data_IF_596839986304
#
_entry.id   IF_596839986304
#
_cell.length_a   1.000
_cell.length_b   1.000
_cell.length_c   1.000
_cell.angle_alpha   90.00
_cell.angle_beta   90.00
_cell.angle_gamma   90.00
#
_symmetry.space_group_name_H-M   'P 1'
#
loop_
_entity.id
_entity.type
_entity.pdbx_description
1 polymer ?
#
# COMPACT_ATOMS: atom_id res chain seq x y z
N UNK A 1 -12.23 40.50 8.96
CA UNK A 1 -13.31 39.67 8.15
C UNK A 1 -12.63 39.22 7.14
N UNK A 2 -11.97 37.25 7.30
CA UNK A 2 -12.28 36.29 7.29
C UNK A 2 -12.80 36.06 6.09
N UNK A 3 -11.44 35.41 5.69
CA UNK A 3 -10.52 34.58 4.60
C UNK A 3 -11.60 33.76 3.93
N UNK A 4 -12.93 33.64 3.25
CA UNK A 4 -13.64 33.02 2.90
C UNK A 4 -12.88 32.41 1.49
N UNK A 5 -12.09 31.63 2.12
CA UNK A 5 -11.24 30.40 0.56
C UNK A 5 -12.02 28.95 0.73
N UNK A 6 -13.39 29.04 0.69
CA UNK A 6 -14.31 27.83 0.00
C UNK A 6 -14.18 27.73 -1.36
N UNK A 7 -12.86 26.84 -1.31
CA UNK A 7 -12.81 26.23 -2.50
C UNK A 7 -11.95 24.11 -1.58
N UNK A 8 -13.16 23.85 -1.00
CA UNK A 8 -13.08 22.61 -0.34
C UNK A 8 -12.86 21.58 -1.18
N UNK A 9 -11.17 21.80 -1.66
CA UNK A 9 -10.23 20.72 -1.87
C UNK A 9 -10.52 19.44 -1.02
N UNK A 10 -11.07 18.36 -0.45
CA UNK A 10 -10.77 17.52 0.54
C UNK A 10 -9.48 17.21 0.59
N UNK A 11 -8.28 17.20 -0.36
CA UNK A 11 -7.21 16.88 -0.30
C UNK A 11 -6.26 18.11 -0.71
N UNK A 12 -5.82 18.44 1.00
CA UNK A 12 -5.02 19.15 1.54
C UNK A 12 -3.01 18.79 1.18
N UNK A 13 -3.23 17.47 2.12
CA UNK A 13 -2.02 16.83 2.44
C UNK A 13 -2.20 15.37 1.39
N UNK A 14 -1.19 14.44 1.21
CA UNK A 14 -1.14 13.62 0.41
C UNK A 14 -1.23 12.19 1.20
N UNK A 15 -2.11 12.07 2.66
CA UNK A 15 -2.40 11.19 3.44
C UNK A 15 -3.51 11.58 3.59
N UNK A 16 -4.52 12.48 3.10
CA UNK A 16 -6.13 12.98 2.99
C UNK A 16 -6.62 11.98 2.01
N UNK A 17 -5.38 11.65 0.92
CA UNK A 17 -5.82 10.74 -0.31
C UNK A 17 -6.22 9.58 0.11
N UNK A 18 -5.25 9.30 0.93
CA UNK A 18 -4.72 7.25 1.41
C UNK A 18 -6.66 7.61 2.54
N UNK A 19 -7.27 8.66 3.32
CA UNK A 19 -8.21 8.60 3.81
C UNK A 19 -9.45 8.31 3.06
N UNK A 20 -9.65 8.64 1.95
CA UNK A 20 -10.13 8.41 0.84
C UNK A 20 -10.44 6.86 0.71
N UNK A 21 -9.33 6.15 0.48
CA UNK A 21 -9.30 4.84 0.15
C UNK A 21 -9.96 3.98 1.17
N UNK A 22 -9.79 4.50 2.63
CA UNK A 22 -10.58 3.53 3.54
C UNK A 22 -11.86 2.16 3.30
N UNK A 23 -11.19 1.38 3.44
CA UNK A 23 -12.41 0.04 3.43
C UNK A 23 -12.65 -0.51 1.85
N UNK A 24 -11.25 -0.05 0.97
CA UNK A 24 -11.10 -0.35 -0.54
C UNK A 24 -9.30 -0.83 -0.63
N UNK A 25 -9.85 -1.72 -1.53
CA UNK A 25 -8.69 -2.81 -2.20
C UNK A 25 -7.09 -1.81 -2.35
N UNK A 26 -6.10 -1.60 -2.02
CA UNK A 26 -5.44 -0.69 -2.23
C UNK A 26 -3.88 -1.74 -2.77
N UNK A 27 -2.85 -1.06 -3.77
CA UNK A 27 -1.79 -1.88 -3.94
C UNK A 27 -0.66 -1.16 -3.27
N UNK A 28 -0.56 -2.11 -2.17
CA UNK A 28 1.57 -1.28 -1.56
C UNK A 28 2.67 -1.49 -2.00
N UNK A 29 3.48 -1.27 -2.45
CA UNK A 29 5.03 -1.29 -2.89
C UNK A 29 5.69 -0.97 -1.67
N UNK A 30 6.74 -2.64 -1.32
CA UNK A 30 7.09 -2.10 0.00
C UNK A 30 8.55 -2.35 -0.47
N UNK A 31 9.85 -1.71 0.16
CA UNK A 31 11.02 -1.75 0.31
C UNK A 31 11.57 -3.45 -0.09
N UNK A 32 12.49 -4.36 -0.46
CA UNK A 32 13.09 -5.20 -0.56
C UNK A 32 11.55 -6.38 -1.18
N UNK A 33 11.23 -5.83 -2.59
CA UNK A 33 10.92 -6.32 -3.84
C UNK A 33 9.72 -7.11 -3.27
N UNK A 34 9.24 -6.21 -2.53
CA UNK A 34 7.76 -6.72 -1.95
C UNK A 34 6.82 -6.06 -2.27
N UNK A 35 5.30 -6.69 -2.49
CA UNK A 35 4.13 -5.70 -3.02
C UNK A 35 2.92 -6.68 -2.04
N UNK A 36 2.09 -5.89 -1.51
CA UNK A 36 0.90 -6.09 -0.81
C UNK A 36 -0.46 -5.49 -1.70
N UNK A 37 -1.82 -6.22 -1.62
CA UNK A 37 -2.75 -6.57 -2.27
C UNK A 37 -3.72 -6.77 -1.18
N UNK A 38 -4.15 -5.62 -0.44
CA UNK A 38 -5.29 -5.61 0.53
C UNK A 38 -6.70 -4.88 0.73
N UNK A 39 -6.98 -5.09 1.31
CA UNK A 39 -8.46 -3.83 1.80
C UNK A 39 -7.81 -3.38 3.24
N UNK A 40 -7.90 -1.79 3.08
CA UNK A 40 -7.35 -0.69 3.93
C UNK A 40 -8.13 -0.91 5.14
N UNK A 41 -7.97 -1.24 6.22
CA UNK A 41 -8.40 -0.64 7.13
C UNK A 41 -8.24 0.29 8.19
N UNK A 42 -7.08 0.44 8.52
CA UNK A 42 -6.71 1.70 9.19
C UNK A 42 -5.15 2.46 8.58
N UNK A 43 -4.67 3.59 8.71
CA UNK A 43 -3.40 3.72 8.41
C UNK A 43 -3.00 5.35 9.58
N UNK A 44 -1.70 5.77 9.60
CA UNK A 44 -1.51 6.84 10.11
C UNK A 44 -0.27 7.63 10.04
N UNK A 45 0.30 8.72 10.52
CA UNK A 45 1.29 9.73 9.70
C UNK A 45 2.61 9.27 9.58
N UNK A 46 2.71 7.77 10.47
CA UNK A 46 4.33 7.07 10.09
C UNK A 46 4.25 6.09 8.56
N UNK A 47 2.96 6.24 7.86
CA UNK A 47 3.00 4.88 7.27
C UNK A 47 2.65 3.42 7.45
N UNK A 48 2.20 2.96 8.52
CA UNK A 48 1.82 1.94 9.41
C UNK A 48 0.30 1.79 8.81
N UNK A 49 0.23 0.91 8.41
CA UNK A 49 -1.16 0.71 7.44
C UNK A 49 -1.33 -0.88 8.15
N UNK A 50 -2.94 -0.82 8.52
CA UNK A 50 -3.81 -2.35 8.90
C UNK A 50 -4.57 -2.54 7.63
N UNK A 51 -3.47 -3.97 6.96
CA UNK A 51 -4.50 -4.36 5.58
C UNK A 51 -5.27 -5.70 6.36
N UNK A 52 -6.59 -5.77 5.92
CA UNK A 52 -7.19 -6.99 5.43
C UNK A 52 -7.32 -7.51 4.52
N UNK A 53 -7.24 -9.10 4.27
CA UNK A 53 -7.36 -9.94 3.15
C UNK A 53 -6.49 -9.70 2.32
N UNK A 54 -5.37 -10.34 2.56
CA UNK A 54 -4.24 -9.32 2.36
C UNK A 54 -3.46 -10.58 1.11
N UNK A 55 -3.27 -10.16 -0.42
CA UNK A 55 -2.02 -10.79 -0.92
C UNK A 55 -0.65 -10.48 -0.75
N UNK A 56 0.43 -10.90 -0.30
CA UNK A 56 1.83 -10.77 -0.31
C UNK A 56 2.05 -11.06 -1.61
N UNK A 57 2.97 -10.12 -2.16
CA UNK A 57 3.76 -11.16 -3.37
C UNK A 57 5.62 -10.66 -3.21
N UNK A 58 6.58 -11.57 -3.27
CA UNK A 58 7.92 -11.84 -2.87
C UNK A 58 8.51 -11.53 -4.20
N UNK A 59 9.28 -11.17 -4.88
CA UNK A 59 10.50 -11.11 -6.25
C UNK A 59 11.37 -11.05 -5.55
N UNK A 60 12.14 -12.83 -6.03
CA UNK A 60 12.99 -13.68 -5.21
C UNK A 60 14.29 -13.58 -6.79
N UNK A 61 15.14 -12.61 -6.83
CA UNK A 61 16.33 -12.92 -7.63
C UNK A 61 17.19 -14.13 -7.16
N UNK A 62 17.37 -15.36 -8.23
CA UNK A 62 18.28 -16.00 -8.18
C UNK A 62 19.51 -15.51 -8.71
N UNK A 63 20.76 -15.55 -8.17
CA UNK A 63 21.79 -15.18 -8.89
C UNK A 63 23.11 -16.41 -8.97
N UNK A 64 22.71 -17.28 -8.99
CA UNK A 64 23.27 -18.74 -9.10
C UNK A 64 22.94 -19.51 -10.47
N UNK A 65 21.75 -19.31 -11.40
CA UNK A 65 21.44 -19.57 -12.55
C UNK A 65 21.69 -18.47 -13.65
N UNK A 66 22.28 -19.50 -14.89
CA UNK A 66 22.99 -18.65 -16.05
C UNK A 66 21.98 -17.72 -16.75
N UNK A 67 20.75 -17.35 -16.37
CA UNK A 67 19.33 -16.63 -16.82
C UNK A 67 18.78 -16.07 -15.33
N UNK A 68 18.75 -14.64 -15.88
CA UNK A 68 17.83 -13.93 -14.67
C UNK A 68 16.30 -13.87 -14.73
N UNK A 69 16.13 -15.14 -14.17
CA UNK A 69 14.85 -15.96 -13.51
C UNK A 69 14.34 -15.21 -12.62
N UNK A 70 13.40 -14.06 -12.45
CA UNK A 70 12.87 -13.70 -11.67
C UNK A 70 11.53 -14.48 -10.86
N UNK A 71 11.66 -15.27 -9.77
CA UNK A 71 10.84 -15.96 -8.90
C UNK A 71 10.21 -15.42 -8.15
N UNK A 72 9.00 -15.62 -8.12
CA UNK A 72 7.46 -14.79 -7.40
C UNK A 72 6.65 -15.75 -6.31
N UNK A 73 7.01 -15.58 -5.27
CA UNK A 73 6.20 -16.02 -4.09
C UNK A 73 5.10 -15.21 -3.82
N UNK A 74 4.38 -16.00 -3.36
CA UNK A 74 2.99 -15.59 -3.11
C UNK A 74 2.64 -16.09 -1.91
N UNK A 75 1.85 -14.95 -0.94
CA UNK A 75 1.22 -15.58 0.52
C UNK A 75 -0.04 -14.93 0.90
N UNK A 76 -1.02 -15.24 1.31
CA UNK A 76 -2.30 -14.59 1.61
C UNK A 76 -2.39 -14.73 3.16
N UNK A 77 -2.51 -13.55 4.02
CA UNK A 77 -2.84 -13.53 5.05
C UNK A 77 -3.96 -12.76 5.33
N UNK A 78 -5.07 -13.37 6.35
CA UNK A 78 -6.35 -12.54 7.03
C UNK A 78 -5.83 -11.02 7.55
N UNK A 79 -4.75 -10.74 8.27
CA UNK A 79 -4.91 -9.89 8.59
C UNK A 79 -2.96 -9.20 8.62
N UNK A 80 -2.82 -7.65 8.18
CA UNK A 80 -1.38 -7.22 8.65
C UNK A 80 -1.41 -6.10 8.32
#
# INVERSE_FOLDING_TARGET
MADEDSTSNPVNEPLDLVRLSLSEIVFVKLRGDRELQGRLHAYDSHCNLVLGDVEETIYLVDEEEDGEEVRTAKKNSEML
#
